data_IF_608240301304
#
_entry.id   IF_608240301304
#
_cell.length_a   1.000
_cell.length_b   1.000
_cell.length_c   1.000
_cell.angle_alpha   90.00
_cell.angle_beta   90.00
_cell.angle_gamma   90.00
#
_symmetry.space_group_name_H-M   'P 1'
#
loop_
_entity.id
_entity.type
_entity.pdbx_description
1 polymer ?
#
# COMPACT_ATOMS: atom_id res chain seq x y z
N UNK A 1 -28.28 12.14 -41.45
CA UNK A 1 -26.75 11.80 -41.28
C UNK A 1 -25.70 12.26 -41.08
N UNK A 2 -25.75 12.83 -40.20
CA UNK A 2 -24.97 14.20 -39.87
C UNK A 2 -24.02 14.46 -38.25
N UNK A 3 -24.10 13.36 -37.74
CA UNK A 3 -23.91 13.21 -36.18
C UNK A 3 -22.66 12.37 -35.82
N UNK A 4 -23.06 11.50 -36.69
CA UNK A 4 -21.91 10.23 -35.97
C UNK A 4 -20.34 10.27 -36.65
N UNK A 5 -20.19 11.07 -37.81
CA UNK A 5 -18.88 11.62 -38.56
C UNK A 5 -18.08 12.52 -37.62
N UNK A 6 -18.82 12.94 -36.85
CA UNK A 6 -18.03 14.29 -35.80
C UNK A 6 -17.67 13.60 -34.56
N UNK A 7 -17.80 12.26 -34.13
CA UNK A 7 -17.60 11.66 -33.34
C UNK A 7 -16.14 10.59 -33.19
N UNK A 8 -16.40 10.43 -35.06
CA UNK A 8 -15.10 9.45 -35.44
C UNK A 8 -13.98 10.31 -35.89
N UNK A 9 -14.46 11.99 -35.81
CA UNK A 9 -13.07 12.71 -36.44
C UNK A 9 -12.45 13.41 -35.28
N UNK A 10 -13.16 13.29 -33.93
CA UNK A 10 -12.47 13.67 -32.39
C UNK A 10 -11.95 12.47 -31.95
N UNK A 11 -12.04 10.82 -32.50
CA UNK A 11 -11.20 10.03 -32.30
C UNK A 11 -10.13 10.21 -32.79
N UNK A 12 -10.13 10.57 -34.40
CA UNK A 12 -9.19 10.30 -35.12
C UNK A 12 -8.02 11.50 -34.60
N UNK A 13 -8.70 12.68 -34.12
CA UNK A 13 -7.48 13.54 -33.83
C UNK A 13 -6.61 13.36 -32.65
N UNK A 14 -7.23 12.92 -31.35
CA UNK A 14 -6.62 12.03 -30.36
C UNK A 14 -5.92 11.43 -30.54
N UNK A 15 -5.70 10.51 -31.42
CA UNK A 15 -5.31 9.23 -31.82
C UNK A 15 -4.03 9.95 -32.26
N UNK A 16 -3.80 11.21 -33.23
CA UNK A 16 -3.10 11.37 -34.31
C UNK A 16 -1.93 12.19 -33.38
N UNK A 17 -2.44 13.04 -32.03
CA UNK A 17 -1.60 14.15 -30.71
C UNK A 17 -0.88 12.80 -29.89
N UNK A 18 -1.58 11.62 -30.00
CA UNK A 18 -0.66 10.78 -28.85
C UNK A 18 0.55 9.58 -29.64
N UNK A 19 0.83 9.61 -31.33
CA UNK A 19 1.76 9.27 -31.52
C UNK A 19 3.07 9.91 -31.54
N UNK A 20 3.00 11.50 -31.72
CA UNK A 20 4.19 12.30 -31.65
C UNK A 20 4.54 12.52 -30.60
N UNK A 21 4.73 11.94 -29.53
CA UNK A 21 5.77 12.52 -28.28
C UNK A 21 6.89 11.44 -28.02
N UNK A 22 7.11 10.93 -28.70
CA UNK A 22 8.25 9.72 -28.78
C UNK A 22 9.34 9.45 -29.60
N UNK A 23 9.55 10.88 -30.39
CA UNK A 23 10.45 10.57 -31.95
C UNK A 23 11.02 11.81 -31.81
N UNK A 24 12.78 11.86 -31.48
CA UNK A 24 13.74 12.72 -32.09
C UNK A 24 13.89 14.41 -31.69
N UNK A 25 14.59 14.71 -30.90
CA UNK A 25 16.42 14.00 -31.11
C UNK A 25 17.38 15.33 -31.71
N UNK A 26 17.72 16.49 -30.86
CA UNK A 26 19.07 17.21 -31.95
C UNK A 26 18.47 18.33 -32.49
N UNK A 27 19.40 19.14 -32.93
CA UNK A 27 20.46 20.06 -32.01
C UNK A 27 20.76 21.04 -33.23
N UNK A 28 21.05 22.31 -31.81
CA UNK A 28 22.45 23.31 -31.93
C UNK A 28 21.85 24.89 -32.81
N UNK A 29 21.81 26.23 -31.67
CA UNK A 29 23.07 27.48 -31.66
C UNK A 29 23.19 27.91 -30.59
N UNK A 30 24.02 28.44 -29.70
CA UNK A 30 24.86 29.78 -29.62
C UNK A 30 24.17 30.59 -28.41
N UNK A 31 24.85 30.75 -27.49
CA UNK A 31 24.91 31.57 -26.56
C UNK A 31 25.87 30.93 -24.77
N UNK A 32 27.02 31.39 -25.11
CA UNK A 32 27.80 32.01 -23.60
C UNK A 32 27.03 32.64 -22.77
N UNK A 33 26.34 31.72 -22.00
CA UNK A 33 26.00 33.06 -20.61
C UNK A 33 26.32 32.04 -19.17
N UNK A 34 27.86 32.10 -18.62
CA UNK A 34 27.87 32.21 -17.32
C UNK A 34 26.44 32.75 -16.27
N UNK A 35 25.87 31.91 -15.58
CA UNK A 35 25.07 32.20 -14.50
C UNK A 35 25.08 30.67 -13.12
N UNK A 36 26.13 30.89 -12.38
CA UNK A 36 25.66 29.88 -11.11
C UNK A 36 24.51 30.04 -10.82
N UNK A 37 23.51 29.44 -10.92
CA UNK A 37 22.58 29.44 -9.45
C UNK A 37 22.37 28.24 -9.13
N UNK A 38 22.65 27.41 -8.27
CA UNK A 38 21.90 26.24 -7.37
C UNK A 38 20.95 26.29 -7.30
N UNK A 39 19.73 25.62 -7.52
CA UNK A 39 18.56 25.67 -6.93
C UNK A 39 17.99 24.11 -6.92
N UNK A 40 17.93 23.54 -6.26
CA UNK A 40 17.38 22.24 -5.91
C UNK A 40 16.11 21.71 -7.04
N UNK A 41 16.75 20.09 -7.28
CA UNK A 41 15.37 19.36 -7.52
C UNK A 41 14.14 19.57 -7.05
N UNK A 42 13.35 20.25 -7.70
CA UNK A 42 11.74 20.40 -7.23
C UNK A 42 11.42 18.98 -7.08
N UNK A 43 11.67 18.78 -5.81
CA UNK A 43 10.07 17.77 -5.15
C UNK A 43 8.73 17.86 -5.47
N UNK A 44 8.09 17.56 -6.53
CA UNK A 44 6.92 17.59 -7.22
C UNK A 44 5.95 17.90 -5.88
N UNK A 45 5.16 19.30 -6.07
CA UNK A 45 4.36 19.87 -5.19
C UNK A 45 3.00 19.10 -5.14
N UNK A 46 2.80 18.40 -6.60
CA UNK A 46 1.87 17.54 -5.96
C UNK A 46 1.99 16.04 -5.41
N UNK A 47 3.00 15.85 -5.07
CA UNK A 47 3.37 15.01 -3.43
C UNK A 47 2.70 15.05 -2.40
N UNK A 48 3.08 16.78 -2.29
CA UNK A 48 2.93 17.09 -1.04
C UNK A 48 1.71 17.49 -0.66
N UNK A 49 0.31 17.98 -1.62
CA UNK A 49 -0.56 18.35 -1.57
C UNK A 49 -1.35 17.04 -0.85
N UNK A 50 -1.06 15.93 -1.81
CA UNK A 50 -1.65 14.64 -1.35
C UNK A 50 -0.97 14.08 0.08
N UNK A 51 -0.14 14.41 0.80
CA UNK A 51 0.01 14.19 1.96
C UNK A 51 -0.49 14.91 2.85
N UNK A 52 -0.91 16.10 2.52
CA UNK A 52 -1.90 17.29 2.99
C UNK A 52 -3.32 17.13 3.37
N UNK A 53 -3.51 16.22 2.50
CA UNK A 53 -5.29 15.38 2.82
C UNK A 53 -5.51 14.48 3.34
N UNK A 54 -4.43 13.44 4.11
CA UNK A 54 -4.30 12.77 4.98
C UNK A 54 -4.87 13.58 6.09
N UNK A 55 -5.66 13.52 6.90
CA UNK A 55 -6.37 13.80 8.06
C UNK A 55 -5.59 13.10 9.31
N UNK A 56 -4.93 13.71 10.02
CA UNK A 56 -3.43 13.36 11.05
C UNK A 56 -4.24 12.78 11.89
N UNK A 57 -5.84 12.95 11.98
CA UNK A 57 -6.21 11.78 12.71
C UNK A 57 -7.07 10.47 12.04
N UNK A 58 -6.49 9.66 10.82
CA UNK A 58 -6.43 8.87 9.84
C UNK A 58 -5.55 7.96 10.53
N UNK A 59 -6.33 6.70 10.49
CA UNK A 59 -5.72 5.18 10.98
C UNK A 59 -4.61 5.10 9.81
N UNK A 60 -3.47 4.91 10.92
CA UNK A 60 -1.94 4.71 10.68
C UNK A 60 -1.04 3.42 11.23
N UNK A 61 -0.60 2.32 10.83
CA UNK A 61 0.00 1.30 11.65
C UNK A 61 1.38 1.69 12.08
N UNK A 62 1.91 2.09 13.27
CA UNK A 62 2.46 2.23 14.18
C UNK A 62 4.09 1.24 13.99
N UNK A 63 3.55 0.23 14.14
CA UNK A 63 4.31 -1.48 14.27
C UNK A 63 3.60 -2.69 13.85
N UNK A 64 4.45 -3.56 13.58
CA UNK A 64 4.11 -4.53 13.36
C UNK A 64 5.36 -5.98 13.35
N UNK A 65 4.99 -7.51 12.65
CA UNK A 65 5.14 -8.45 11.79
C UNK A 65 6.08 -7.61 10.62
N UNK A 66 7.36 -8.54 10.55
CA UNK A 66 8.29 -7.97 9.47
C UNK A 66 7.37 -8.31 8.37
N UNK A 67 7.43 -7.92 7.18
CA UNK A 67 7.18 -8.12 5.70
C UNK A 67 7.48 -10.20 5.33
N UNK A 68 8.12 -10.63 5.36
CA UNK A 68 8.43 -11.37 5.82
C UNK A 68 8.33 -12.21 7.22
N UNK A 69 7.58 -13.29 7.23
CA UNK A 69 7.10 -13.81 8.55
C UNK A 69 7.96 -15.56 8.41
N UNK A 70 9.13 -15.91 8.72
CA UNK A 70 9.37 -17.34 9.04
C UNK A 70 8.47 -18.00 9.89
N UNK A 71 8.17 -19.45 9.66
CA UNK A 71 6.75 -20.19 10.94
C UNK A 71 7.90 -21.67 10.69
N UNK A 72 7.89 -22.27 11.87
CA UNK A 72 7.85 -24.11 11.58
C UNK A 72 6.63 -24.30 11.50
N UNK A 73 6.40 -25.38 11.24
CA UNK A 73 5.55 -26.49 10.80
C UNK A 73 5.29 -27.08 12.00
N UNK A 74 4.22 -27.38 12.57
CA UNK A 74 3.96 -28.03 14.01
C UNK A 74 3.94 -26.51 14.90
N UNK A 75 4.66 -25.56 15.16
CA UNK A 75 4.64 -24.46 15.95
C UNK A 75 3.85 -23.49 15.80
N UNK A 76 4.03 -22.55 16.21
CA UNK A 76 3.10 -21.41 16.68
C UNK A 76 3.31 -20.15 14.77
N UNK A 77 2.36 -19.62 14.58
CA UNK A 77 2.79 -18.68 13.52
C UNK A 77 2.45 -17.40 14.04
N UNK A 78 3.18 -16.68 14.35
CA UNK A 78 2.78 -15.28 14.82
C UNK A 78 2.70 -14.21 14.41
N UNK A 79 1.10 -13.51 14.48
CA UNK A 79 1.26 -12.19 13.82
C UNK A 79 1.06 -10.83 14.30
N UNK A 80 1.47 -9.68 14.08
CA UNK A 80 1.30 -8.41 15.36
C UNK A 80 1.16 -7.44 14.05
N UNK A 81 -0.25 -6.51 14.55
CA UNK A 81 -0.20 -5.37 13.84
C UNK A 81 -0.62 -4.68 15.04
N UNK A 82 0.08 -3.50 15.16
CA UNK A 82 0.27 -1.93 15.93
C UNK A 82 -0.32 -0.63 14.99
N UNK A 83 -1.74 -0.36 15.54
CA UNK A 83 -2.40 0.60 14.82
C UNK A 83 -2.53 1.86 15.78
N UNK A 84 -2.92 3.06 14.88
CA UNK A 84 -3.01 4.36 15.93
C UNK A 84 -3.86 5.18 14.99
N UNK A 85 -5.29 6.28 15.25
CA UNK A 85 -5.73 6.86 15.28
C UNK A 85 -7.00 7.71 15.81
N UNK A 86 -7.27 8.55 15.39
CA UNK A 86 -8.21 9.30 16.56
C UNK A 86 -9.89 9.66 15.96
N UNK A 87 -10.60 9.02 15.63
CA UNK A 87 -10.74 8.04 16.67
C UNK A 87 -9.66 7.04 16.55
N UNK A 88 -10.10 5.60 17.75
CA UNK A 88 -9.06 4.64 17.69
C UNK A 88 -9.63 3.85 16.70
N UNK A 89 -8.39 3.11 15.63
CA UNK A 89 -8.82 2.31 14.61
C UNK A 89 -8.70 0.92 15.38
N UNK A 90 -9.88 0.14 14.37
CA UNK A 90 -10.12 -1.33 14.34
C UNK A 90 -9.23 -2.06 13.35
N UNK A 91 -8.93 -3.27 13.86
CA UNK A 91 -7.79 -4.28 13.00
C UNK A 91 -8.94 -4.91 12.58
N UNK A 92 -8.36 -5.46 11.05
CA UNK A 92 -9.32 -6.52 10.72
C UNK A 92 -7.85 -7.01 9.71
N UNK A 93 -7.79 -8.81 9.65
CA UNK A 93 -7.00 -9.35 9.09
C UNK A 93 -7.63 -10.16 8.05
N UNK A 94 -6.63 -10.62 6.78
CA UNK A 94 -7.52 -11.01 5.76
C UNK A 94 -5.73 -12.10 5.50
N UNK A 95 -6.26 -13.46 4.54
CA UNK A 95 -5.01 -14.04 4.00
C UNK A 95 -5.36 -13.93 2.77
N UNK A 96 -4.25 -14.05 1.59
CA UNK A 96 -4.44 -13.97 0.40
C UNK A 96 -6.31 -13.27 -0.26
N UNK A 97 -6.02 -11.66 0.62
CA UNK A 97 -7.08 -11.26 0.81
C UNK A 97 -8.62 -11.58 0.61
N UNK A 98 -8.57 -12.61 1.34
CA UNK A 98 -9.81 -13.25 1.86
C UNK A 98 -9.77 -12.81 3.30
N UNK A 99 -11.51 -12.97 3.47
CA UNK A 99 -11.49 -13.52 5.14
C UNK A 99 -10.74 -14.21 5.87
N UNK A 100 -10.06 -14.83 7.33
CA UNK A 100 -9.76 -15.07 7.80
C UNK A 100 -10.71 -16.11 8.50
N UNK A 101 -10.91 -17.51 7.75
CA UNK A 101 -12.17 -18.12 9.02
C UNK A 101 -11.88 -18.42 10.08
N UNK A 102 -13.04 -18.72 11.01
CA UNK A 102 -12.42 -18.88 12.30
C UNK A 102 -12.15 -20.38 12.50
N UNK A 103 -11.39 -21.08 12.99
CA UNK A 103 -10.77 -22.49 12.76
C UNK A 103 -9.92 -22.70 14.30
N UNK A 104 -10.08 -23.38 14.97
CA UNK A 104 -9.59 -23.92 15.75
C UNK A 104 -8.31 -23.97 16.16
N UNK A 105 -7.47 -24.03 15.29
CA UNK A 105 -5.94 -23.29 15.38
C UNK A 105 -5.31 -21.98 15.28
N UNK A 106 -6.75 -20.88 14.78
CA UNK A 106 -6.72 -19.91 14.39
C UNK A 106 -7.15 -18.78 16.30
N UNK A 107 -6.08 -17.91 16.26
CA UNK A 107 -6.50 -16.80 17.76
C UNK A 107 -6.19 -15.76 17.24
N UNK A 108 -7.69 -14.47 17.34
CA UNK A 108 -6.85 -13.43 17.39
C UNK A 108 -7.14 -12.50 19.22
N UNK A 109 -6.28 -12.42 19.35
CA UNK A 109 -6.09 -11.07 20.71
C UNK A 109 -5.82 -9.59 20.08
N UNK A 110 -6.70 -8.83 20.92
CA UNK A 110 -6.53 -7.14 20.62
C UNK A 110 -6.38 -6.72 22.04
N UNK A 111 -6.08 -5.43 21.99
CA UNK A 111 -5.63 -5.01 23.33
C UNK A 111 -5.17 -3.15 22.72
N UNK A 112 -6.85 -2.60 22.89
CA UNK A 112 -6.62 -1.33 22.84
C UNK A 112 -6.27 -0.62 23.78
N UNK A 113 -5.88 0.95 23.38
CA UNK A 113 -5.61 1.77 24.05
C UNK A 113 -5.34 3.09 23.92
N UNK A 114 -6.22 4.27 24.77
CA UNK A 114 -5.97 5.66 23.53
C UNK A 114 -6.53 5.38 22.46
N UNK A 115 -5.67 5.96 22.10
CA UNK A 115 -5.93 6.22 20.38
C UNK A 115 -4.76 5.06 19.69
N UNK A 116 -4.68 4.51 19.96
CA UNK A 116 -4.23 2.65 20.02
C UNK A 116 -4.91 1.86 19.85
N UNK A 117 -4.62 0.37 18.93
CA UNK A 117 -4.84 -0.50 19.08
C UNK A 117 -3.64 -1.57 18.51
N UNK A 118 -3.14 -2.70 19.39
CA UNK A 118 -3.26 -3.75 19.07
C UNK A 118 -3.53 -5.25 18.80
N UNK A 119 -3.06 -5.77 17.73
CA UNK A 119 -3.68 -6.98 17.38
C UNK A 119 -2.87 -8.09 17.10
N UNK A 120 -2.91 -9.01 17.25
CA UNK A 120 -2.05 -10.27 17.32
C UNK A 120 -2.91 -11.61 16.67
N UNK A 121 -2.58 -12.01 15.71
CA UNK A 121 -2.79 -13.03 14.94
C UNK A 121 -2.01 -14.17 15.04
N UNK A 122 -2.32 -15.25 15.70
CA UNK A 122 -1.87 -16.62 16.46
C UNK A 122 -2.25 -17.45 16.18
N UNK A 123 -1.64 -18.76 14.92
CA UNK A 123 -1.89 -19.83 14.43
C UNK A 123 -0.86 -21.13 14.79
N UNK A 124 -1.86 -21.69 15.65
CA UNK A 124 -0.91 -23.01 16.36
C UNK A 124 -2.09 -24.39 16.11
N UNK A 125 -1.29 -25.06 16.14
CA UNK A 125 -0.26 -25.46 15.07
C UNK A 125 -0.16 -25.04 13.81
N UNK A 126 0.93 -24.16 13.06
CA UNK A 126 0.36 -23.75 11.69
C UNK A 126 1.09 -24.86 11.06
N UNK A 127 0.65 -24.83 9.88
CA UNK A 127 0.84 -25.92 8.79
C UNK A 127 1.20 -25.24 7.16
N UNK A 128 1.24 -26.36 6.47
CA UNK A 128 2.04 -25.94 5.28
C UNK A 128 0.69 -25.09 4.53
N UNK A 129 -0.50 -25.15 4.96
CA UNK A 129 -1.86 -24.33 3.81
C UNK A 129 -1.89 -23.21 4.82
N UNK A 130 -0.99 -22.66 5.86
CA UNK A 130 -1.19 -21.40 6.39
C UNK A 130 0.17 -20.55 6.04
N UNK A 131 0.68 -21.33 5.10
CA UNK A 131 1.64 -20.16 4.16
C UNK A 131 0.60 -19.18 3.20
N UNK A 132 0.86 -18.05 2.89
CA UNK A 132 0.71 -16.88 2.44
C UNK A 132 0.44 -15.75 2.82
N UNK A 133 0.16 -14.65 2.33
CA UNK A 133 0.19 -12.89 2.61
C UNK A 133 -0.99 -12.75 3.58
N UNK A 134 -0.77 -12.42 4.76
CA UNK A 134 -1.33 -11.80 5.40
C UNK A 134 -1.58 -10.33 5.31
N UNK A 135 -2.85 -9.44 5.51
CA UNK A 135 -2.84 -7.95 5.35
C UNK A 135 -3.60 -8.17 6.62
N UNK A 136 -2.88 -7.12 7.20
CA UNK A 136 -3.38 -6.13 8.21
C UNK A 136 -3.98 -5.16 7.96
N UNK A 137 -5.48 -4.66 8.23
CA UNK A 137 -5.97 -4.05 7.73
C UNK A 137 -6.47 -2.52 9.13
N UNK A 138 -5.86 -1.30 8.97
CA UNK A 138 -6.63 -0.53 10.01
C UNK A 138 -7.59 0.24 9.72
N UNK A 139 -8.50 0.84 10.06
CA UNK A 139 -9.51 1.83 9.75
C UNK A 139 -10.27 2.74 10.93
N UNK A 140 -11.03 3.41 10.05
CA UNK A 140 -10.93 4.58 10.94
C UNK A 140 -11.71 5.29 10.02
N UNK A 141 -12.75 5.95 10.70
CA UNK A 141 -13.40 7.46 9.26
C UNK A 141 -12.59 8.32 8.98
N UNK A 142 -11.81 8.68 9.09
CA UNK A 142 -11.15 9.40 8.21
C UNK A 142 -9.97 8.70 6.77
N UNK A 143 -9.55 7.45 7.34
CA UNK A 143 -9.39 6.58 6.25
C UNK A 143 -8.64 5.02 6.97
N UNK A 144 -8.15 4.53 5.83
CA UNK A 144 -7.73 2.98 6.01
C UNK A 144 -6.00 2.87 5.65
N UNK A 145 -5.26 2.29 6.32
CA UNK A 145 -4.07 1.72 6.15
C UNK A 145 -3.94 0.29 6.33
N UNK A 146 -3.31 -0.44 5.45
CA UNK A 146 -2.84 -1.37 5.33
C UNK A 146 -1.68 -2.42 5.03
N UNK A 147 -1.43 -3.10 6.34
CA UNK A 147 -0.14 -3.59 5.88
C UNK A 147 0.46 -5.61 5.19
N UNK A 148 0.74 -5.81 4.51
CA UNK A 148 1.08 -6.81 4.15
C UNK A 148 2.45 -7.56 4.90
N UNK A 149 2.04 -9.07 5.04
CA UNK A 149 3.08 -9.85 5.89
C UNK A 149 3.05 -11.28 5.12
N UNK A 150 3.88 -11.71 4.03
CA UNK A 150 4.14 -12.98 3.81
C UNK A 150 4.67 -13.72 4.83
N UNK A 151 3.79 -14.68 5.22
CA UNK A 151 4.33 -16.24 6.08
C UNK A 151 5.37 -16.73 4.85
N UNK A 152 5.92 -17.56 5.33
CA UNK A 152 6.79 -18.55 4.64
C UNK A 152 7.08 -19.77 5.50
N UNK A 153 7.11 -20.99 5.71
CA UNK A 153 7.64 -22.03 6.29
C UNK A 153 9.32 -22.41 6.08
N UNK A 154 9.64 -22.37 6.76
CA UNK A 154 11.33 -23.46 6.92
C UNK A 154 11.02 -24.65 7.24
N UNK A 155 11.90 -25.05 6.48
CA UNK A 155 12.02 -26.95 6.97
C UNK A 155 13.21 -27.22 7.83
N UNK A 156 14.04 -26.01 8.07
CA UNK A 156 15.16 -25.89 8.85
C UNK A 156 15.03 -26.51 10.39
N UNK A 157 15.90 -27.32 10.50
CA UNK A 157 15.86 -27.48 12.20
C UNK A 157 16.67 -26.65 13.14
#
# INVERSE_FOLDING_TARGET
MHSEYRIYLLFLVLFICFVDIQSRGGLRRGGKGKVKSKIGGGKNEFSLILSSLADNRSARIVSGSHYIQVYKLGFKLILKCKAQGDPRPTITWHKDNCDIQPKYNVHFSEKPANNFISSKLEIEPAMIGDQGVYTCVANNRYGTMTKSIKAEYSLEH
#
